data_IF_567163814661
#
_entry.id   IF_567163814661
#
_cell.length_a   1.000
_cell.length_b   1.000
_cell.length_c   1.000
_cell.angle_alpha   90.00
_cell.angle_beta   90.00
_cell.angle_gamma   90.00
#
_symmetry.space_group_name_H-M   'P 1'
#
loop_
_entity.id
_entity.type
_entity.pdbx_description
1 polymer ?
#
# COMPACT_ATOMS: atom_id res chain seq x y z
N UNK A 1 29.33 19.79 -11.96
CA UNK A 1 28.20 19.27 -11.52
C UNK A 1 27.63 17.74 -12.57
N UNK A 2 28.10 18.39 -13.87
CA UNK A 2 27.92 16.88 -14.92
C UNK A 2 28.36 16.10 -15.07
N UNK A 3 29.56 16.32 -14.76
CA UNK A 3 30.43 15.08 -14.24
C UNK A 3 30.30 13.97 -12.98
N UNK A 4 29.67 14.43 -12.08
CA UNK A 4 28.98 13.69 -10.87
C UNK A 4 27.77 12.96 -11.38
N UNK A 5 27.22 13.75 -11.49
CA UNK A 5 25.84 12.67 -12.62
C UNK A 5 26.05 11.93 -13.62
N UNK A 6 26.96 12.05 -14.53
CA UNK A 6 27.53 11.07 -15.53
C UNK A 6 27.72 9.86 -14.66
N UNK A 7 28.99 9.80 -13.75
CA UNK A 7 29.45 9.05 -12.60
C UNK A 7 28.28 8.03 -12.03
N UNK A 8 27.47 8.88 -11.81
CA UNK A 8 26.46 8.14 -10.97
C UNK A 8 25.19 6.92 -11.72
N UNK A 9 25.20 8.41 -12.48
CA UNK A 9 24.19 7.33 -14.27
C UNK A 9 25.19 6.09 -14.85
N UNK A 10 26.31 5.77 -14.89
CA UNK A 10 26.99 4.62 -15.30
C UNK A 10 26.67 3.73 -13.96
N UNK A 11 27.18 4.51 -12.34
CA UNK A 11 27.05 3.30 -11.60
C UNK A 11 25.65 2.26 -11.30
N UNK A 12 24.64 3.08 -11.70
CA UNK A 12 23.43 2.45 -11.21
C UNK A 12 22.52 2.44 -12.50
N UNK A 13 23.37 2.67 -13.64
CA UNK A 13 22.62 1.83 -14.95
C UNK A 13 21.64 0.46 -15.22
N UNK A 14 22.80 -0.24 -14.48
CA UNK A 14 22.86 -1.58 -14.38
C UNK A 14 21.29 -2.20 -13.81
N UNK A 15 21.22 -1.14 -12.33
CA UNK A 15 19.88 -1.47 -11.79
C UNK A 15 19.01 -0.93 -12.36
N UNK A 16 18.81 0.14 -13.00
CA UNK A 16 17.43 0.69 -13.47
C UNK A 16 17.16 0.03 -15.33
N UNK A 17 18.53 -0.67 -15.74
CA UNK A 17 17.82 -1.52 -16.76
C UNK A 17 17.34 -3.33 -16.38
N UNK A 18 17.94 -3.67 -14.75
CA UNK A 18 17.26 -5.12 -14.44
C UNK A 18 15.79 -4.82 -14.14
N UNK A 19 15.40 -3.54 -13.36
CA UNK A 19 14.08 -2.82 -12.89
C UNK A 19 13.35 -2.84 -14.36
N UNK A 20 13.52 -2.06 -15.03
CA UNK A 20 13.16 -1.88 -16.74
C UNK A 20 12.84 -3.50 -17.28
N UNK A 21 13.46 -4.58 -16.80
CA UNK A 21 13.18 -5.53 -17.68
C UNK A 21 12.38 -6.40 -16.88
N UNK A 22 12.53 -6.17 -15.52
CA UNK A 22 11.87 -7.03 -14.56
C UNK A 22 9.84 -6.34 -14.87
N UNK A 23 9.79 -5.40 -14.99
CA UNK A 23 8.66 -4.80 -15.02
C UNK A 23 7.99 -5.05 -16.54
N UNK A 24 8.58 -4.82 -17.36
CA UNK A 24 8.47 -5.47 -19.20
C UNK A 24 8.16 -7.13 -18.65
N UNK A 25 8.91 -8.06 -18.04
CA UNK A 25 8.62 -9.37 -18.24
C UNK A 25 7.25 -9.58 -17.58
N UNK A 26 6.80 -8.64 -16.31
CA UNK A 26 5.67 -9.20 -15.46
C UNK A 26 4.71 -8.03 -16.48
N UNK A 27 4.74 -7.09 -16.66
CA UNK A 27 3.44 -6.59 -17.85
C UNK A 27 3.21 -7.34 -19.01
N UNK A 28 4.69 -7.65 -19.50
CA UNK A 28 4.24 -9.08 -20.63
C UNK A 28 3.40 -10.46 -20.09
N UNK A 29 3.55 -11.03 -18.92
CA UNK A 29 2.89 -11.91 -18.20
C UNK A 29 1.37 -11.05 -18.14
N UNK A 30 1.50 -10.27 -17.62
CA UNK A 30 0.00 -9.31 -17.52
C UNK A 30 -0.43 -10.35 -15.86
N UNK A 31 -2.12 -9.53 -15.73
CA UNK A 31 -2.96 -10.23 -14.61
C UNK A 31 -3.20 -11.89 -14.45
N UNK A 32 -2.68 -12.44 -13.72
CA UNK A 32 -3.02 -13.98 -14.14
C UNK A 32 -4.25 -14.12 -12.73
N UNK A 33 -5.18 -14.69 -13.30
CA UNK A 33 -6.48 -15.24 -12.53
C UNK A 33 -6.32 -16.76 -12.07
N UNK A 34 -5.98 -16.59 -10.99
CA UNK A 34 -6.49 -18.62 -10.70
C UNK A 34 -7.93 -18.15 -10.08
N UNK A 35 -9.21 -18.97 -10.98
CA UNK A 35 -10.42 -19.56 -10.23
C UNK A 35 -10.09 -21.19 -9.48
N UNK A 36 -10.25 -20.81 -8.28
CA UNK A 36 -10.29 -21.50 -7.34
C UNK A 36 -12.26 -21.77 -6.73
N UNK A 37 -12.63 -22.42 -8.02
CA UNK A 37 -14.26 -23.02 -8.36
C UNK A 37 -14.82 -21.56 -7.73
N UNK A 38 -15.50 -21.03 -6.63
CA UNK A 38 -16.05 -19.36 -6.35
C UNK A 38 -15.30 -18.47 -6.51
N UNK A 39 -13.98 -18.79 -5.78
CA UNK A 39 -13.14 -17.50 -5.79
C UNK A 39 -12.03 -17.47 -7.02
N UNK A 40 -11.75 -15.83 -6.83
CA UNK A 40 -10.74 -15.60 -8.04
C UNK A 40 -9.57 -14.96 -7.25
N UNK A 41 -8.64 -15.60 -7.22
CA UNK A 41 -7.40 -15.03 -6.92
C UNK A 41 -6.60 -14.02 -8.07
N UNK A 42 -6.90 -12.91 -7.73
CA UNK A 42 -6.40 -11.95 -9.02
C UNK A 42 -4.71 -11.58 -8.35
N UNK A 43 -3.73 -11.93 -9.48
CA UNK A 43 -2.09 -11.56 -9.05
C UNK A 43 -2.08 -10.50 -10.07
N UNK A 44 -1.33 -9.26 -9.79
CA UNK A 44 -0.89 -7.97 -10.24
C UNK A 44 0.11 -8.20 -10.97
N UNK A 45 0.52 -8.14 -11.98
CA UNK A 45 2.16 -7.84 -12.64
C UNK A 45 3.06 -7.39 -11.48
N UNK A 46 3.08 -6.43 -10.38
CA UNK A 46 3.22 -5.69 -9.43
C UNK A 46 3.88 -6.85 -8.68
N UNK A 47 2.97 -7.89 -8.59
CA UNK A 47 3.77 -9.05 -7.69
C UNK A 47 4.98 -9.42 -8.20
N UNK A 48 4.72 -10.27 -9.51
CA UNK A 48 5.42 -10.52 -10.03
C UNK A 48 6.93 -9.95 -10.35
N UNK A 49 7.19 -9.04 -10.00
CA UNK A 49 8.25 -7.83 -10.79
C UNK A 49 8.96 -7.79 -9.59
N UNK A 50 8.30 -7.55 -8.17
CA UNK A 50 8.75 -7.65 -6.89
C UNK A 50 9.94 -9.40 -6.21
N UNK A 51 8.77 -10.07 -7.09
CA UNK A 51 9.50 -11.63 -7.11
C UNK A 51 10.60 -11.79 -7.88
N UNK A 52 10.62 -11.55 -9.09
CA UNK A 52 11.70 -11.38 -9.96
C UNK A 52 12.58 -10.79 -9.14
N UNK A 53 12.80 -9.15 -8.72
CA UNK A 53 14.00 -8.91 -8.40
C UNK A 53 14.04 -9.54 -7.32
N UNK A 54 13.47 -9.71 -6.42
CA UNK A 54 14.14 -10.91 -5.15
C UNK A 54 14.97 -12.13 -5.43
N UNK A 55 14.26 -12.78 -6.39
CA UNK A 55 15.14 -14.12 -7.06
C UNK A 55 16.07 -13.36 -7.71
N UNK A 56 16.37 -11.89 -8.66
CA UNK A 56 18.01 -12.11 -8.98
C UNK A 56 18.71 -11.08 -7.77
N UNK A 57 17.80 -10.22 -6.85
CA UNK A 57 19.01 -10.30 -5.07
C UNK A 57 19.42 -11.63 -5.03
N UNK A 58 18.65 -12.56 -4.71
CA UNK A 58 19.25 -13.78 -4.54
C UNK A 58 20.18 -14.36 -5.29
N UNK A 59 20.11 -14.48 -6.87
CA UNK A 59 21.15 -15.39 -7.68
C UNK A 59 22.14 -14.94 -7.62
N UNK A 60 22.63 -14.60 -7.18
CA UNK A 60 24.57 -13.88 -6.89
C UNK A 60 25.43 -15.01 -8.00
N UNK A 61 25.92 -14.29 -9.11
CA UNK A 61 26.32 -12.74 -9.11
C UNK A 61 25.88 -11.89 -10.43
N UNK A 62 24.26 -11.16 -10.26
CA UNK A 62 23.66 -10.79 -10.60
C UNK A 62 24.22 -9.15 -10.96
N UNK A 63 24.82 -8.34 -11.52
CA UNK A 63 25.10 -7.18 -11.73
C UNK A 63 23.89 -6.10 -11.95
N UNK A 64 24.20 -5.10 -10.98
CA UNK A 64 22.81 -4.10 -10.90
C UNK A 64 21.33 -4.72 -9.84
N UNK A 65 21.70 -5.43 -9.01
CA UNK A 65 20.90 -6.11 -7.88
C UNK A 65 22.10 -6.38 -6.60
N UNK A 66 21.21 -5.08 -5.42
CA UNK A 66 22.33 -5.66 -3.96
C UNK A 66 22.51 -4.17 -3.27
N UNK A 67 23.09 -4.34 -2.19
CA UNK A 67 22.80 -3.24 -0.98
C UNK A 67 23.26 -2.28 -1.88
N UNK A 68 24.37 -2.03 -2.72
CA UNK A 68 24.89 -0.86 -3.40
C UNK A 68 24.15 0.41 -3.87
N UNK A 69 23.23 -0.43 -4.34
CA UNK A 69 21.73 0.13 -5.49
C UNK A 69 20.46 0.47 -4.25
N UNK A 70 20.75 -0.08 -3.19
CA UNK A 70 19.55 0.78 -2.09
C UNK A 70 19.32 1.94 -2.72
N UNK A 71 20.49 2.84 -2.09
CA UNK A 71 19.71 4.46 -2.03
C UNK A 71 19.49 4.94 -3.31
N UNK A 72 20.06 4.61 -4.52
CA UNK A 72 19.09 4.87 -5.86
C UNK A 72 17.59 4.40 -5.87
N UNK A 73 17.86 3.36 -5.50
CA UNK A 73 16.05 2.54 -5.65
C UNK A 73 15.43 3.42 -4.32
N UNK A 74 15.76 3.87 -3.21
CA UNK A 74 15.50 4.79 -2.15
C UNK A 74 14.83 6.57 -2.73
N UNK A 75 16.05 6.77 -3.78
CA UNK A 75 15.45 8.25 -4.67
C UNK A 75 14.52 7.57 -5.74
N UNK A 76 14.54 6.74 -6.09
CA UNK A 76 13.69 6.66 -7.33
C UNK A 76 12.36 6.72 -6.82
N UNK A 77 11.87 5.49 -5.65
CA UNK A 77 10.77 5.42 -5.03
C UNK A 77 10.27 6.57 -4.57
N UNK A 78 10.86 7.51 -3.47
CA UNK A 78 10.94 9.03 -3.13
C UNK A 78 10.32 9.88 -4.44
N UNK A 79 10.98 9.68 -5.78
CA UNK A 79 10.61 10.32 -6.81
C UNK A 79 9.27 9.67 -7.18
N UNK A 80 8.98 8.48 -7.40
CA UNK A 80 7.60 8.15 -7.54
C UNK A 80 6.37 8.25 -7.04
N UNK A 81 6.98 8.34 -5.83
CA UNK A 81 5.60 8.63 -4.27
C UNK A 81 5.53 10.22 -4.77
N UNK A 82 6.05 11.00 -4.92
CA UNK A 82 5.81 12.54 -5.24
C UNK A 82 4.89 12.53 -6.97
N UNK A 83 4.90 11.90 -7.84
CA UNK A 83 4.12 11.57 -8.19
C UNK A 83 2.61 10.96 -7.98
N UNK A 84 2.52 10.22 -7.42
CA UNK A 84 2.13 9.29 -7.11
C UNK A 84 0.95 9.97 -5.86
N UNK A 85 1.77 10.78 -5.06
CA UNK A 85 0.78 11.77 -4.18
C UNK A 85 0.52 13.60 -5.33
N UNK A 86 1.02 13.68 -5.88
CA UNK A 86 0.54 14.69 -6.99
C UNK A 86 -0.87 14.40 -8.06
N UNK A 87 -1.00 12.94 -8.86
CA UNK A 87 -1.86 12.45 -8.95
C UNK A 87 -3.24 12.24 -8.08
N UNK A 88 -3.03 11.89 -6.83
CA UNK A 88 -3.99 11.60 -5.98
C UNK A 88 -4.38 13.45 -5.52
N UNK A 89 -3.34 14.49 -5.26
CA UNK A 89 -3.87 15.55 -5.04
C UNK A 89 -5.25 15.95 -6.02
N UNK A 90 -4.95 15.73 -7.23
CA UNK A 90 -5.26 15.94 -8.44
C UNK A 90 -6.60 15.41 -8.28
N UNK A 91 -6.50 14.18 -8.51
CA UNK A 91 -7.71 13.19 -8.21
C UNK A 91 -8.84 13.32 -7.11
N UNK A 92 -8.05 13.73 -6.06
CA UNK A 92 -8.91 14.29 -4.77
C UNK A 92 -9.44 15.79 -4.83
N UNK A 93 -8.92 16.85 -5.09
CA UNK A 93 -9.72 18.08 -5.86
C UNK A 93 -10.40 17.77 -6.86
N UNK A 94 -10.54 16.82 -7.59
CA UNK A 94 -11.80 17.03 -9.04
C UNK A 94 -12.87 15.99 -8.36
N UNK A 95 -12.78 15.38 -7.34
CA UNK A 95 -13.93 14.57 -6.52
C UNK A 95 -14.24 15.15 -4.99
N UNK A 96 -13.82 16.27 -5.04
CA UNK A 96 -13.87 16.89 -3.57
C UNK A 96 -15.54 17.46 -2.89
N UNK A 97 -16.46 17.48 -3.73
CA UNK A 97 -17.95 17.40 -3.51
C UNK A 97 -18.42 16.02 -3.11
N UNK A 98 -18.00 15.31 -3.39
CA UNK A 98 -18.30 13.80 -3.71
C UNK A 98 -17.89 13.27 -2.23
N UNK A 99 -16.24 13.96 -1.79
CA UNK A 99 -15.56 13.17 -0.29
C UNK A 99 -16.30 14.41 0.42
N UNK A 100 -16.81 15.58 0.07
CA UNK A 100 -17.90 16.64 1.30
C UNK A 100 -19.25 16.00 1.98
N UNK A 101 -19.59 15.65 0.29
CA UNK A 101 -21.18 14.69 0.92
C UNK A 101 -21.10 12.85 1.03
N UNK A 102 -20.16 12.20 0.71
CA UNK A 102 -19.71 10.81 1.26
C UNK A 102 -18.85 10.99 2.51
N UNK A 103 -19.05 12.25 2.92
CA UNK A 103 -17.65 12.49 4.40
C UNK A 103 -18.31 11.22 5.36
N UNK A 104 -19.48 11.35 5.82
CA UNK A 104 -19.52 10.48 6.97
C UNK A 104 -19.15 9.01 7.14
N UNK A 105 -19.33 8.38 6.03
CA UNK A 105 -19.21 7.06 6.03
C UNK A 105 -18.21 6.90 5.96
N UNK A 106 -17.73 7.35 4.99
CA UNK A 106 -15.89 6.99 4.34
C UNK A 106 -15.53 8.06 5.52
N UNK A 107 -15.41 8.80 6.41
CA UNK A 107 -14.68 9.29 7.67
C UNK A 107 -14.98 7.71 8.21
N UNK A 108 -16.17 7.80 8.99
CA UNK A 108 -16.39 6.19 9.75
C UNK A 108 -15.30 5.14 9.18
N UNK A 109 -15.48 4.68 7.69
CA UNK A 109 -14.52 3.57 7.24
C UNK A 109 -12.82 3.50 7.82
N UNK A 110 -12.66 5.08 7.49
CA UNK A 110 -11.20 5.58 8.02
C UNK A 110 -10.69 5.44 9.50
N UNK A 111 -11.87 5.67 10.09
CA UNK A 111 -11.75 5.38 11.35
C UNK A 111 -10.94 4.24 11.82
N UNK A 112 -11.39 2.87 10.94
CA UNK A 112 -10.88 1.46 11.07
C UNK A 112 -9.47 1.70 11.09
N UNK A 113 -8.53 2.81 10.49
CA UNK A 113 -6.75 3.10 10.47
C UNK A 113 -6.26 3.13 11.80
N UNK A 114 -7.33 4.00 12.84
CA UNK A 114 -7.29 4.62 14.35
C UNK A 114 -6.73 3.07 15.14
N UNK A 115 -8.17 2.08 14.51
CA UNK A 115 -8.46 0.51 15.36
C UNK A 115 -6.51 0.01 15.03
N UNK A 116 -5.99 -0.23 14.16
CA UNK A 116 -4.89 -0.38 13.76
C UNK A 116 -3.92 0.26 14.85
N UNK A 117 -4.06 1.42 14.98
CA UNK A 117 -2.66 2.04 16.10
C UNK A 117 -2.96 1.78 17.38
N UNK A 118 -4.33 1.55 17.48
CA UNK A 118 -5.00 1.39 18.94
C UNK A 118 -4.37 -0.44 19.32
N UNK A 119 -4.70 -1.33 18.79
CA UNK A 119 -4.51 -2.58 18.84
C UNK A 119 -3.46 -2.96 18.21
N UNK A 120 -2.64 -2.62 17.24
CA UNK A 120 -1.47 -3.70 16.53
C UNK A 120 -0.50 -3.00 16.93
N UNK A 121 -0.28 -1.60 16.90
CA UNK A 121 0.71 -1.25 18.02
C UNK A 121 1.31 -1.44 19.40
N UNK A 122 0.28 -1.40 20.33
CA UNK A 122 0.64 -2.15 21.49
C UNK A 122 1.11 -3.58 21.30
N UNK A 123 0.51 -4.66 20.49
CA UNK A 123 0.66 -5.98 20.02
C UNK A 123 2.04 -6.13 20.11
N UNK A 124 2.58 -4.89 18.80
CA UNK A 124 4.22 -5.30 18.18
C UNK A 124 4.98 -5.09 19.17
N UNK A 125 4.80 -3.70 20.12
CA UNK A 125 5.53 -3.47 21.03
C UNK A 125 5.51 -4.59 22.05
N UNK A 126 4.66 -5.03 22.30
CA UNK A 126 4.85 -6.46 23.45
C UNK A 126 5.97 -7.51 22.65
N UNK A 127 5.70 -7.72 21.30
CA UNK A 127 6.28 -8.52 20.34
C UNK A 127 7.73 -8.07 20.68
N UNK A 128 8.75 -7.32 21.08
CA UNK A 128 9.97 -6.54 20.85
C UNK A 128 9.99 -5.66 19.79
N UNK A 129 8.86 -5.15 19.28
CA UNK A 129 9.24 -4.65 18.38
C UNK A 129 9.86 -3.31 18.21
N UNK A 130 10.54 -2.12 17.57
CA UNK A 130 10.86 -0.94 18.17
C UNK A 130 9.95 0.44 17.32
N UNK A 131 10.74 1.12 16.94
CA UNK A 131 10.35 2.16 16.50
C UNK A 131 9.80 2.01 14.91
N UNK A 132 10.38 0.53 14.58
CA UNK A 132 9.43 0.33 13.11
C UNK A 132 8.02 -0.30 13.49
N UNK A 133 7.98 -0.45 14.29
CA UNK A 133 6.28 -0.86 15.02
C UNK A 133 5.30 0.42 14.46
N UNK A 134 5.69 1.67 15.04
CA UNK A 134 4.54 3.04 14.75
C UNK A 134 4.79 2.74 13.07
N UNK A 135 5.68 2.62 12.32
CA UNK A 135 5.66 2.67 10.71
C UNK A 135 4.65 1.47 10.15
N UNK A 136 4.83 0.59 10.77
CA UNK A 136 3.77 -0.86 10.86
C UNK A 136 2.89 -0.64 10.75
N UNK A 137 2.04 0.11 12.04
CA UNK A 137 0.79 0.19 12.39
C UNK A 137 0.17 1.83 11.67
N UNK A 138 0.87 2.26 11.24
CA UNK A 138 0.46 3.24 10.45
C UNK A 138 -0.67 2.73 8.96
N UNK A 139 -1.67 2.48 9.40
CA UNK A 139 -2.56 2.83 8.23
C UNK A 139 -2.25 1.76 7.95
N UNK A 140 -3.09 1.65 6.40
CA UNK A 140 -2.69 0.43 5.20
C UNK A 140 -1.18 0.60 4.70
N UNK A 141 -0.62 1.43 5.55
CA UNK A 141 1.16 1.62 4.96
C UNK A 141 1.01 1.39 2.75
N UNK A 142 0.31 2.50 2.95
CA UNK A 142 0.09 2.44 0.95
C UNK A 142 0.69 3.84 0.95
N UNK A 143 1.39 3.74 -0.77
CA UNK A 143 1.65 5.39 -1.58
C UNK A 143 1.40 6.44 -0.67
N UNK A 144 0.14 6.74 -0.09
CA UNK A 144 0.07 8.12 0.73
C UNK A 144 1.02 8.13 2.47
N UNK A 145 0.95 6.78 2.83
CA UNK A 145 1.52 6.32 3.97
C UNK A 145 2.87 6.39 4.07
N UNK A 146 3.29 5.74 2.99
CA UNK A 146 4.94 5.97 2.69
C UNK A 146 5.13 7.80 2.52
N UNK A 147 4.74 8.24 1.59
CA UNK A 147 5.04 9.39 1.39
C UNK A 147 5.18 10.16 2.97
N UNK A 148 3.90 10.46 3.67
CA UNK A 148 4.01 10.64 4.98
C UNK A 148 5.41 10.55 6.20
N UNK A 149 5.29 9.30 5.82
CA UNK A 149 6.20 8.71 6.88
C UNK A 149 7.50 9.30 6.56
N UNK A 150 7.69 9.18 5.51
CA UNK A 150 9.12 9.61 4.73
C UNK A 150 9.63 10.95 5.22
N UNK A 151 8.64 11.63 4.63
CA UNK A 151 8.23 13.22 4.69
C UNK A 151 8.60 13.64 6.25
N UNK A 152 7.97 12.97 7.40
CA UNK A 152 7.72 13.07 8.66
C UNK A 152 9.36 12.82 9.98
N UNK A 153 9.66 11.17 9.41
CA UNK A 153 10.98 11.08 9.42
C UNK A 153 12.22 10.36 9.00
N UNK A 154 11.54 10.49 7.80
CA UNK A 154 13.07 10.61 6.84
C UNK A 154 12.95 9.13 6.07
N UNK A 155 13.82 8.95 4.52
CA UNK A 155 13.72 7.61 4.26
C UNK A 155 14.57 6.52 4.52
N UNK A 156 15.84 6.77 5.41
CA UNK A 156 16.15 6.16 5.91
C UNK A 156 15.79 5.83 7.79
N UNK A 157 14.82 6.32 8.18
CA UNK A 157 14.51 5.85 9.36
C UNK A 157 13.75 4.55 9.71
N UNK A 158 13.77 4.00 10.89
CA UNK A 158 13.12 2.74 11.26
C UNK A 158 11.90 3.23 11.11
N UNK A 159 10.84 4.44 11.63
CA UNK A 159 9.62 3.74 10.88
C UNK A 159 9.42 3.73 9.60
N UNK A 160 9.91 4.67 8.18
CA UNK A 160 10.28 4.48 7.05
C UNK A 160 10.27 2.97 6.57
N UNK A 161 11.06 2.41 7.20
CA UNK A 161 11.80 0.31 7.12
C UNK A 161 10.37 -0.05 7.43
N UNK A 162 9.74 0.12 8.58
CA UNK A 162 8.75 -0.67 8.96
C UNK A 162 7.31 -0.68 8.10
N UNK A 163 6.95 0.80 7.82
CA UNK A 163 6.07 1.22 6.66
C UNK A 163 6.48 0.19 5.75
N UNK A 164 7.48 0.49 5.19
CA UNK A 164 7.75 -0.44 4.47
C UNK A 164 7.87 -1.87 3.75
N UNK A 165 8.26 -2.53 4.83
CA UNK A 165 7.81 -4.05 5.14
C UNK A 165 6.50 -4.41 4.94
N UNK A 166 5.57 -3.03 5.49
CA UNK A 166 3.92 -3.97 5.34
C UNK A 166 3.84 -3.54 4.18
N UNK A 167 3.95 -2.03 3.46
CA UNK A 167 3.69 -2.36 2.07
C UNK A 167 3.97 -3.04 1.33
N UNK A 168 5.63 -3.88 1.70
CA UNK A 168 5.95 -5.19 0.54
C UNK A 168 4.89 -6.21 1.09
N UNK A 169 5.24 -6.84 2.23
CA UNK A 169 4.16 -7.67 2.77
C UNK A 169 2.73 -7.76 2.27
N UNK A 170 2.14 -6.41 2.45
CA UNK A 170 1.00 -5.95 2.51
C UNK A 170 -0.01 -6.28 0.83
N UNK A 171 1.24 -6.16 -0.27
CA UNK A 171 1.42 -6.18 -1.79
C UNK A 171 0.51 -7.13 -2.26
N UNK A 172 1.94 -8.17 -1.71
CA UNK A 172 1.31 -9.46 -1.50
C UNK A 172 0.42 -10.64 -1.07
N UNK A 173 0.36 -10.24 0.44
CA UNK A 173 -1.09 -10.94 1.42
C UNK A 173 -1.92 -10.30 1.52
N UNK A 174 -2.07 -8.92 0.64
CA UNK A 174 -3.35 -8.13 1.25
C UNK A 174 -4.17 -8.13 -0.47
N UNK A 175 -3.16 -8.06 -1.52
CA UNK A 175 -4.02 -8.58 -2.53
C UNK A 175 -5.08 -9.58 -2.74
N UNK A 176 -4.42 -10.93 -2.32
CA UNK A 176 -4.66 -12.33 -2.14
C UNK A 176 -6.25 -12.05 -0.81
N UNK A 177 -5.87 -11.64 0.18
CA UNK A 177 -6.71 -11.06 1.20
C UNK A 177 -7.98 -10.50 0.24
N UNK A 178 -7.92 -9.40 0.10
CA UNK A 178 -8.84 -8.45 -1.05
C UNK A 178 -9.34 -9.63 -1.86
N UNK A 179 -8.42 -10.31 -2.63
CA UNK A 179 -9.29 -11.30 -3.65
C UNK A 179 -10.59 -12.38 -3.47
N UNK A 180 -10.44 -12.44 -1.93
CA UNK A 180 -10.91 -13.65 -1.03
C UNK A 180 -12.28 -13.03 -0.52
N UNK A 181 -11.82 -12.35 0.42
CA UNK A 181 -12.80 -12.16 1.73
C UNK A 181 -13.78 -11.38 1.39
N UNK A 182 -14.11 -9.98 0.88
CA UNK A 182 -14.94 -9.60 0.09
C UNK A 182 -15.46 -10.06 -0.94
N UNK A 183 -15.41 -10.85 -1.76
CA UNK A 183 -16.32 -11.68 -2.45
C UNK A 183 -17.01 -12.67 -1.69
N UNK A 184 -16.06 -12.65 -0.68
CA UNK A 184 -16.88 -14.37 0.26
C UNK A 184 -17.60 -13.93 0.48
N UNK A 185 -17.94 -12.44 1.75
CA UNK A 185 -19.31 -11.96 2.15
C UNK A 185 -20.11 -11.59 1.41
N UNK A 186 -20.45 -10.72 0.03
CA UNK A 186 -21.35 -11.01 -0.51
C UNK A 186 -21.70 -12.09 -1.08
N UNK A 187 -20.90 -13.24 -1.43
CA UNK A 187 -21.57 -14.48 -1.86
C UNK A 187 -22.15 -15.34 -0.59
N UNK A 188 -22.06 -15.12 0.30
CA UNK A 188 -22.77 -15.22 1.99
C UNK A 188 -23.99 -14.29 1.84
N UNK A 189 -24.37 -13.00 1.45
CA UNK A 189 -25.57 -12.22 1.57
C UNK A 189 -25.16 -11.52 2.85
N UNK A 190 -24.11 -11.26 3.29
CA UNK A 190 -23.66 -10.93 4.32
C UNK A 190 -23.76 -9.24 4.28
N UNK A 191 -22.74 -8.92 3.46
CA UNK A 191 -22.73 -7.28 2.56
C UNK A 191 -23.06 -7.81 1.49
N UNK A 192 -23.71 -6.31 1.04
CA UNK A 192 -24.04 -5.68 -0.34
C UNK A 192 -22.76 -5.36 -1.49
N UNK A 193 -23.06 -5.71 -2.53
CA UNK A 193 -22.14 -5.88 -3.63
C UNK A 193 -21.30 -4.26 -3.56
N UNK A 194 -22.41 -3.26 -3.46
CA UNK A 194 -21.83 -1.33 -3.40
C UNK A 194 -20.84 -1.38 -2.31
N UNK A 195 -21.49 -1.71 -0.89
CA UNK A 195 -20.79 -2.08 0.25
C UNK A 195 -19.25 -2.63 0.41
N UNK A 196 -18.86 -3.68 -0.41
CA UNK A 196 -17.64 -4.44 -0.53
C UNK A 196 -16.83 -3.97 -1.56
N UNK A 197 -17.36 -3.60 -2.56
CA UNK A 197 -16.66 -2.40 -3.53
C UNK A 197 -16.14 -1.48 -2.91
N UNK A 198 -16.45 -0.66 -2.21
CA UNK A 198 -16.24 0.65 -1.11
C UNK A 198 -15.26 -0.08 -0.52
N UNK A 199 -15.29 -1.34 0.05
CA UNK A 199 -14.20 -1.76 1.15
C UNK A 199 -13.00 -2.36 0.50
N UNK A 200 -13.23 -2.60 -1.20
CA UNK A 200 -11.66 -2.77 -1.40
C UNK A 200 -11.05 -1.77 -1.80
N UNK A 201 -11.99 -0.19 -2.38
CA UNK A 201 -11.41 0.75 -2.29
C UNK A 201 -10.83 1.29 -1.01
N UNK A 202 -10.04 0.68 0.05
CA UNK A 202 -9.47 1.61 1.26
C UNK A 202 -8.23 1.91 1.11
N UNK A 203 -7.73 2.57 0.01
CA UNK A 203 -6.80 3.11 -0.21
C UNK A 203 -5.43 2.85 -0.79
N UNK A 204 -5.56 1.92 -1.56
CA UNK A 204 -5.11 0.87 -2.41
C UNK A 204 -5.08 0.53 -3.58
N UNK A 205 -4.70 0.70 -4.65
CA UNK A 205 -5.05 0.79 -6.07
C UNK A 205 -4.35 -1.05 -6.80
N UNK A 206 -3.49 -1.39 -6.05
CA UNK A 206 -3.31 -2.58 -6.26
C UNK A 206 -4.74 -3.41 -6.09
N UNK A 207 -4.49 -3.40 -4.41
CA UNK A 207 -5.88 -4.09 -3.68
C UNK A 207 -7.04 -4.00 -4.35
N UNK A 208 -7.25 -3.11 -4.43
CA UNK A 208 -8.71 -2.24 -5.11
C UNK A 208 -9.05 -3.23 -6.09
N UNK A 209 -8.05 -3.28 -7.27
CA UNK A 209 -7.88 -3.82 -8.36
C UNK A 209 -7.84 -5.36 -8.27
N UNK A 210 -7.43 -5.98 -7.36
CA UNK A 210 -7.58 -7.66 -6.89
C UNK A 210 -8.76 -7.97 -6.53
N UNK A 211 -9.32 -7.43 -5.24
CA UNK A 211 -10.77 -7.17 -4.79
C UNK A 211 -11.61 -7.17 -5.77
N UNK A 212 -11.68 -5.90 -6.34
CA UNK A 212 -13.18 -5.40 -7.36
C UNK A 212 -13.45 -6.79 -8.29
N UNK A 213 -12.14 -7.05 -8.72
CA UNK A 213 -12.38 -8.38 -9.59
C UNK A 213 -13.28 -9.41 -9.50
N UNK A 214 -12.73 -9.80 -8.20
CA UNK A 214 -13.71 -10.99 -7.30
C UNK A 214 -15.60 -10.44 -7.20
N UNK A 215 -15.70 -9.30 -6.50
CA UNK A 215 -16.80 -8.85 -6.08
C UNK A 215 -17.54 -8.68 -7.32
N UNK A 216 -17.28 -8.32 -8.54
CA UNK A 216 -17.79 -8.21 -9.61
C UNK A 216 -18.36 -9.63 -10.04
N UNK A 217 -17.43 -10.81 -10.32
CA UNK A 217 -17.67 -11.82 -10.47
C UNK A 217 -18.61 -12.60 -9.22
N UNK A 218 -18.51 -12.39 -8.06
CA UNK A 218 -19.53 -13.07 -6.63
C UNK A 218 -21.07 -11.98 -6.64
N UNK A 219 -21.15 -11.05 -7.80
CA UNK A 219 -22.23 -10.00 -8.14
C UNK A 219 -22.86 -10.02 -9.57
N UNK A 220 -23.32 -10.93 -10.34
CA UNK A 220 -23.18 -10.82 -12.15
C UNK A 220 -24.86 -9.96 -11.94
N UNK A 221 -25.46 -9.88 -10.75
CA UNK A 221 -26.66 -9.50 -10.95
C UNK A 221 -26.53 -7.43 -10.76
N UNK A 222 -25.16 -7.58 -10.17
CA UNK A 222 -25.04 -5.53 -10.12
C UNK A 222 -24.48 -4.92 -11.29
N UNK A 223 -24.56 -3.98 -11.62
CA UNK A 223 -23.44 -3.44 -12.37
C UNK A 223 -22.19 -3.15 -12.11
N UNK A 224 -21.32 -3.90 -12.91
CA UNK A 224 -20.08 -3.51 -12.99
C UNK A 224 -19.00 -2.02 -13.11
N UNK A 225 -19.74 -1.04 -13.58
CA UNK A 225 -19.88 0.43 -13.88
C UNK A 225 -19.94 1.31 -12.07
N UNK A 226 -21.10 0.65 -12.25
CA UNK A 226 -21.27 1.10 -10.46
C UNK A 226 -20.30 0.92 -9.68
N UNK A 227 -19.48 -0.74 -9.54
CA UNK A 227 -19.27 -0.78 -8.32
C UNK A 227 -17.54 -0.72 -8.60
N UNK A 228 -17.51 -0.33 -9.52
CA UNK A 228 -15.86 0.04 -10.19
C UNK A 228 -15.77 1.86 -9.51
N UNK A 229 -16.86 2.47 -9.93
CA UNK A 229 -17.15 3.91 -9.55
C UNK A 229 -16.93 3.91 -7.97
N UNK A 230 -18.10 2.88 -7.24
CA UNK A 230 -17.72 3.18 -5.77
C UNK A 230 -16.48 2.26 -5.18
N UNK A 231 -15.82 1.88 -5.96
CA UNK A 231 -14.40 0.96 -5.06
C UNK A 231 -13.53 2.72 -5.43
N UNK A 232 -13.24 2.85 -7.17
CA UNK A 232 -12.53 3.99 -7.75
C UNK A 232 -12.40 5.29 -6.41
N UNK A 233 -14.05 5.90 -6.06
CA UNK A 233 -13.96 7.01 -5.16
C UNK A 233 -13.89 6.63 -3.97
N UNK A 234 -13.85 5.36 -2.83
CA UNK A 234 -13.44 5.21 -1.70
C UNK A 234 -12.17 5.15 -2.07
N UNK A 235 -11.58 4.57 -2.40
CA UNK A 235 -9.64 4.76 -2.94
C UNK A 235 -9.51 5.97 -3.14
N UNK A 236 -9.62 6.97 -3.50
CA UNK A 236 -9.32 8.54 -3.76
C UNK A 236 -9.51 9.23 -2.69
N UNK A 237 -10.96 9.03 -1.42
CA UNK A 237 -11.34 9.59 -0.71
C UNK A 237 -10.54 9.10 0.71
N UNK A 238 -10.12 7.74 0.75
CA UNK A 238 -9.61 7.05 1.83
C UNK A 238 -7.93 7.51 1.59
N UNK A 239 -7.51 7.85 0.60
CA UNK A 239 -5.89 8.01 0.79
C UNK A 239 -5.80 9.69 0.86
N UNK A 240 -6.78 10.22 0.53
CA UNK A 240 -6.99 11.45 0.72
C UNK A 240 -6.86 11.52 2.44
N UNK A 241 -8.29 10.83 3.20
CA UNK A 241 -8.19 11.40 4.24
C UNK A 241 -7.29 10.61 5.42
N UNK A 242 -6.54 9.39 4.49
CA UNK A 242 -5.70 8.89 5.73
C UNK A 242 -4.48 9.75 5.91
N UNK A 243 -4.24 10.70 4.98
CA UNK A 243 -2.87 11.59 4.89
C UNK A 243 -3.30 12.42 6.21
N UNK A 244 -4.58 12.99 6.07
CA UNK A 244 -4.68 13.87 7.17
C UNK A 244 -5.00 13.18 8.56
N UNK A 245 -5.87 12.18 8.37
CA UNK A 245 -5.91 11.93 10.10
C UNK A 245 -4.58 11.00 10.58
N UNK A 246 -3.65 10.95 9.03
CA UNK A 246 -2.07 10.91 9.41
C UNK A 246 -1.22 11.80 10.51
N UNK A 247 -1.37 12.81 10.09
CA UNK A 247 -0.36 14.28 10.59
C UNK A 247 -1.44 14.20 11.76
N UNK A 248 -2.91 14.84 11.55
CA UNK A 248 -3.24 15.02 12.89
C UNK A 248 -3.71 13.89 14.06
N UNK A 249 -3.84 12.37 13.67
CA UNK A 249 -4.52 11.65 15.08
C UNK A 249 -3.45 10.68 14.90
N UNK A 250 -3.51 10.29 13.87
CA UNK A 250 -2.44 8.71 14.22
C UNK A 250 -1.33 8.63 14.07
N UNK A 251 -0.27 9.44 13.49
CA UNK A 251 0.94 9.57 14.06
C UNK A 251 0.89 10.07 15.50
N UNK A 252 0.49 11.20 15.76
CA UNK A 252 0.43 11.73 17.58
C UNK A 252 -0.27 10.48 18.20
N UNK A 253 -0.23 9.72 17.99
CA UNK A 253 -1.37 9.03 18.95
C UNK A 253 -0.26 7.73 19.08
N UNK A 254 0.04 7.55 17.79
CA UNK A 254 1.01 5.87 17.71
C UNK A 254 2.47 6.41 18.44
N UNK A 255 3.08 7.87 18.42
CA UNK A 255 3.95 8.36 19.50
C UNK A 255 3.69 8.47 21.08
N UNK A 256 2.97 8.71 20.94
CA UNK A 256 2.16 8.62 22.67
C UNK A 256 1.79 7.26 23.28
N UNK A 257 1.27 6.18 22.40
CA UNK A 257 1.40 5.21 23.12
C UNK A 257 2.80 4.34 23.20
N UNK A 258 3.14 4.32 22.01
CA UNK A 258 5.04 3.76 21.72
C UNK A 258 5.50 4.65 23.25
N UNK A 259 5.41 6.27 23.79
CA UNK A 259 5.90 6.59 25.12
C UNK A 259 5.48 6.07 26.22
N UNK A 260 4.03 5.58 26.60
CA UNK A 260 3.52 5.05 27.11
C UNK A 260 3.85 3.57 27.52
N UNK A 261 4.05 2.89 26.43
CA UNK A 261 4.53 1.59 26.83
C UNK A 261 6.23 1.59 26.66
N UNK A 262 7.08 2.13 26.78
CA UNK A 262 8.75 2.47 26.81
C UNK A 262 8.38 3.00 28.03
N UNK A 263 7.96 3.78 28.71
CA UNK A 263 7.23 4.31 30.47
C UNK A 263 7.35 2.53 31.12
N UNK A 264 6.66 1.82 30.80
CA UNK A 264 6.39 0.74 31.29
C UNK A 264 7.16 -0.60 31.17
N UNK A 265 8.34 -0.19 30.65
CA UNK A 265 9.61 -1.05 30.59
C UNK A 265 9.43 -2.36 29.82
N UNK A 266 8.45 -1.96 28.46
CA UNK A 266 8.15 -2.96 27.52
C UNK A 266 10.17 -3.13 26.79
N UNK A 267 10.42 -4.04 26.87
CA UNK A 267 11.85 -4.43 26.36
C UNK A 267 11.85 -3.60 24.76
N UNK A 268 13.07 -2.47 24.62
CA UNK A 268 13.14 -2.19 23.44
C UNK A 268 14.24 -3.35 22.40
#
# INVERSE_FOLDING_TARGET
MRKKLSDMTKQYSSFFLCVILCCLAAEFIGPIKLSLGRFTVTFLPLLYAMLLMLVLYLAKPVRGVGKAYVPAASRMLSMGVVFAMAKLGISSGASIKEMISASPILILQNIGNIGTVLFALPIALILGMKREAVGMSYALSREPNVALIADMYGSESDEFKGVMVCYIVGTVFGSIFMSVIPPLFVTLGIFRPEAAAMAVGAGSSSMMAAGLAGVIEASPASNPDTLTAFATISNVISSAITVYLGIFITIPLSNLIYKVMKRKGVPS
#
